data_IF_999679969114
#
_entry.id   IF_999679969114
#
_cell.length_a   1.000
_cell.length_b   1.000
_cell.length_c   1.000
_cell.angle_alpha   90.00
_cell.angle_beta   90.00
_cell.angle_gamma   90.00
#
_symmetry.space_group_name_H-M   'P 1'
#
loop_
_entity.id
_entity.type
_entity.pdbx_description
1 polymer ?
#
# COMPACT_ATOMS: atom_id res chain seq x y z
N UNK A 1 21.44 24.36 -82.46
CA UNK A 1 21.26 24.69 -81.29
C UNK A 1 21.21 23.90 -80.27
N UNK A 2 22.45 23.62 -79.57
CA UNK A 2 22.53 22.60 -78.62
C UNK A 2 21.90 22.78 -76.91
N UNK A 3 21.37 21.79 -76.45
CA UNK A 3 21.13 22.13 -74.95
C UNK A 3 21.74 22.31 -73.93
N UNK A 4 21.67 23.16 -72.93
CA UNK A 4 22.67 23.84 -72.28
C UNK A 4 21.89 22.41 -70.90
N UNK A 5 23.48 22.14 -69.96
CA UNK A 5 23.72 21.61 -69.00
C UNK A 5 23.15 21.72 -67.77
N UNK A 6 22.14 21.19 -66.65
CA UNK A 6 21.65 21.10 -65.18
C UNK A 6 23.09 22.00 -64.34
N UNK A 7 22.51 22.81 -64.06
CA UNK A 7 23.25 23.19 -62.39
C UNK A 7 24.11 21.88 -61.80
N UNK A 8 25.06 22.70 -61.49
CA UNK A 8 26.28 21.66 -60.24
C UNK A 8 25.68 21.93 -59.09
N UNK A 9 25.85 21.04 -58.47
CA UNK A 9 25.83 21.15 -57.10
C UNK A 9 26.62 21.97 -56.00
N UNK A 10 25.56 22.56 -55.30
CA UNK A 10 26.23 22.87 -54.09
C UNK A 10 27.44 22.51 -54.05
N UNK A 11 28.61 23.26 -53.29
CA UNK A 11 29.75 22.34 -53.28
C UNK A 11 29.80 22.57 -51.47
N UNK A 12 30.41 21.40 -51.08
CA UNK A 12 30.59 21.12 -49.74
C UNK A 12 30.98 22.11 -48.70
N UNK A 13 31.17 23.12 -49.27
CA UNK A 13 31.87 24.43 -47.90
C UNK A 13 31.12 25.04 -47.85
N UNK A 14 29.66 24.99 -47.16
CA UNK A 14 28.52 26.02 -46.58
C UNK A 14 28.51 25.40 -45.16
N UNK A 15 29.24 24.26 -45.09
CA UNK A 15 28.26 23.86 -43.71
C UNK A 15 29.35 24.23 -42.21
N UNK A 16 29.35 25.16 -42.62
CA UNK A 16 30.53 25.49 -41.07
C UNK A 16 29.77 26.93 -40.72
N UNK A 17 28.88 27.60 -40.98
CA UNK A 17 27.92 28.61 -40.57
C UNK A 17 26.64 28.42 -39.24
N UNK A 18 26.60 26.78 -38.93
CA UNK A 18 25.92 26.58 -37.89
C UNK A 18 25.88 25.63 -36.77
N UNK A 19 27.51 26.02 -36.28
CA UNK A 19 27.70 25.93 -35.13
C UNK A 19 26.83 27.13 -34.28
N UNK A 20 25.76 27.46 -33.53
CA UNK A 20 25.32 27.66 -32.61
C UNK A 20 26.20 27.62 -31.67
N UNK A 21 26.97 28.73 -31.08
CA UNK A 21 27.67 28.44 -29.87
C UNK A 21 26.52 28.28 -28.87
N UNK A 22 26.52 27.00 -28.47
CA UNK A 22 25.73 26.21 -27.56
C UNK A 22 26.97 27.09 -26.46
N UNK A 23 26.11 27.91 -25.78
CA UNK A 23 26.34 28.01 -24.27
C UNK A 23 26.87 27.33 -23.35
N UNK A 24 27.92 26.63 -23.88
CA UNK A 24 28.43 25.81 -22.59
C UNK A 24 29.07 26.89 -20.48
N UNK A 25 28.98 28.15 -21.37
CA UNK A 25 29.16 29.14 -20.08
C UNK A 25 28.35 29.37 -18.83
N UNK A 26 26.73 28.85 -19.53
CA UNK A 26 25.61 29.26 -18.16
C UNK A 26 25.86 28.05 -17.71
N UNK A 27 25.89 26.93 -17.82
CA UNK A 27 26.23 25.54 -16.46
C UNK A 27 27.84 25.70 -15.25
N UNK A 28 28.18 26.31 -16.06
CA UNK A 28 29.86 26.41 -15.37
C UNK A 28 29.47 27.87 -14.23
N UNK A 29 28.65 29.04 -14.64
CA UNK A 29 28.64 30.14 -13.88
C UNK A 29 27.57 30.06 -12.65
N UNK A 30 26.57 28.85 -12.98
CA UNK A 30 25.41 28.45 -12.16
C UNK A 30 25.68 27.48 -11.19
N UNK A 31 27.04 26.83 -11.25
CA UNK A 31 27.59 26.00 -10.46
C UNK A 31 28.71 26.44 -9.66
N UNK A 32 29.12 27.85 -9.61
CA UNK A 32 30.02 28.59 -9.14
C UNK A 32 29.61 29.13 -8.22
N UNK A 33 28.17 30.06 -8.88
CA UNK A 33 27.32 30.40 -7.56
C UNK A 33 26.85 29.71 -6.65
N UNK A 34 26.45 28.05 -6.51
CA UNK A 34 25.80 27.16 -6.15
C UNK A 34 26.83 26.84 -5.03
N UNK A 35 28.16 26.97 -5.04
CA UNK A 35 29.41 26.46 -4.45
C UNK A 35 29.91 27.54 -3.53
N UNK A 36 29.43 29.22 -4.19
CA UNK A 36 29.87 30.17 -3.11
C UNK A 36 28.93 30.55 -2.06
N UNK A 37 27.55 29.68 -2.40
CA UNK A 37 26.75 29.98 -1.33
C UNK A 37 26.68 28.90 -0.37
N UNK A 38 26.77 27.19 -0.47
CA UNK A 38 27.08 26.03 0.11
C UNK A 38 28.41 26.70 0.94
N UNK A 39 29.48 27.17 0.85
CA UNK A 39 30.14 27.98 1.61
C UNK A 39 29.74 29.10 2.93
N UNK A 40 28.40 29.78 2.64
CA UNK A 40 27.95 30.74 3.69
C UNK A 40 27.07 29.44 4.51
N UNK A 41 26.88 28.61 4.16
CA UNK A 41 26.14 27.94 5.34
C UNK A 41 26.91 26.36 6.31
N UNK A 42 28.36 26.59 5.44
CA UNK A 42 29.50 25.53 5.64
C UNK A 42 30.25 26.47 6.66
N UNK A 43 30.67 27.38 7.69
CA UNK A 43 31.85 27.82 8.35
C UNK A 43 32.22 27.22 9.24
N UNK A 44 31.76 26.43 10.28
CA UNK A 44 32.47 25.46 11.01
C UNK A 44 33.78 24.69 10.61
N UNK A 45 33.86 24.20 9.87
CA UNK A 45 35.12 23.50 9.49
C UNK A 45 35.85 24.33 8.79
N UNK A 46 35.77 25.58 8.57
CA UNK A 46 36.59 26.58 8.18
C UNK A 46 36.94 27.26 9.22
N UNK A 47 36.54 27.08 10.43
CA UNK A 47 36.61 27.73 11.58
C UNK A 47 38.16 27.65 12.39
N UNK A 48 39.13 28.24 13.05
CA UNK A 48 39.96 27.89 13.71
C UNK A 48 39.84 26.95 15.16
N UNK A 49 38.81 27.41 15.82
CA UNK A 49 38.30 26.43 16.66
C UNK A 49 38.15 25.24 16.27
N UNK A 50 37.71 24.92 15.28
CA UNK A 50 36.93 23.36 15.02
C UNK A 50 38.60 22.81 15.15
N UNK A 51 39.08 23.29 14.34
CA UNK A 51 40.80 23.01 13.71
C UNK A 51 41.57 23.03 14.97
N UNK A 52 41.42 23.91 16.23
CA UNK A 52 42.27 23.58 17.11
C UNK A 52 41.39 22.45 18.15
N UNK A 53 40.33 22.30 18.08
CA UNK A 53 40.01 21.44 19.07
C UNK A 53 39.61 19.71 18.69
N UNK A 54 39.89 19.64 17.31
CA UNK A 54 40.41 18.48 16.23
C UNK A 54 41.87 17.89 16.91
N UNK A 55 42.81 18.91 16.43
CA UNK A 55 43.99 18.73 16.24
C UNK A 55 44.29 18.51 18.63
N UNK A 56 44.11 19.03 18.82
CA UNK A 56 44.17 19.03 20.95
C UNK A 56 43.42 17.59 21.03
N UNK A 57 41.93 16.84 20.28
CA UNK A 57 41.34 16.01 20.40
C UNK A 57 42.81 14.59 19.83
N UNK A 58 42.97 14.68 18.77
CA UNK A 58 44.01 13.80 18.13
C UNK A 58 45.89 13.66 18.75
N UNK A 59 45.80 14.99 19.51
CA UNK A 59 47.04 14.76 20.56
C UNK A 59 46.58 14.00 21.59
N UNK A 60 45.03 14.78 22.36
CA UNK A 60 44.45 13.71 23.40
C UNK A 60 44.48 12.10 23.67
N UNK A 61 44.29 11.96 21.98
CA UNK A 61 43.48 10.40 22.01
C UNK A 61 45.19 9.13 22.37
N UNK A 62 46.16 10.12 21.35
CA UNK A 62 47.91 9.50 21.60
C UNK A 62 47.97 9.56 22.88
N UNK A 63 47.57 9.95 24.37
CA UNK A 63 48.45 9.82 25.26
C UNK A 63 47.26 9.01 26.28
N UNK A 64 47.67 8.82 27.39
CA UNK A 64 47.22 8.31 29.19
C UNK A 64 46.04 9.49 29.33
N UNK A 65 45.11 8.81 29.38
CA UNK A 65 43.82 9.56 30.02
C UNK A 65 44.11 10.77 31.15
N UNK A 66 44.17 11.85 31.42
CA UNK A 66 45.02 12.78 32.48
C UNK A 66 43.19 13.39 32.83
N UNK A 67 43.01 13.63 34.39
CA UNK A 67 42.36 14.69 35.06
C UNK A 67 41.88 15.63 34.17
N UNK A 68 42.94 16.40 33.93
CA UNK A 68 42.88 17.72 33.29
C UNK A 68 41.95 17.85 31.64
N UNK A 69 41.82 16.76 31.34
CA UNK A 69 41.47 16.81 30.46
C UNK A 69 39.69 17.03 29.72
N UNK A 70 38.74 16.92 30.66
CA UNK A 70 37.39 17.49 30.90
C UNK A 70 37.80 18.85 30.37
N UNK A 71 38.20 19.35 30.30
CA UNK A 71 38.24 20.96 29.27
C UNK A 71 37.86 20.85 27.96
N UNK A 72 38.68 19.74 27.39
CA UNK A 72 38.74 19.36 26.12
C UNK A 72 37.72 18.68 25.76
N UNK A 73 36.75 17.72 26.63
CA UNK A 73 35.26 16.73 26.41
C UNK A 73 34.17 17.94 26.61
N UNK A 74 34.58 19.40 26.86
CA UNK A 74 33.38 20.15 27.27
C UNK A 74 33.24 20.76 26.03
N UNK A 75 34.49 21.01 25.05
CA UNK A 75 34.80 21.61 24.43
C UNK A 75 34.50 20.68 23.11
N UNK A 76 34.90 19.28 23.05
CA UNK A 76 34.16 18.65 22.08
C UNK A 76 32.40 18.20 21.90
N UNK A 77 31.80 18.47 23.20
CA UNK A 77 30.27 18.20 23.71
C UNK A 77 29.94 19.53 22.24
N UNK A 78 30.33 20.66 22.81
CA UNK A 78 30.25 22.00 22.37
C UNK A 78 30.44 21.58 20.89
N UNK A 79 31.20 21.11 19.95
CA UNK A 79 32.23 21.59 19.08
C UNK A 79 30.72 20.37 18.07
N UNK A 80 30.37 19.05 18.97
CA UNK A 80 29.12 18.14 18.43
C UNK A 80 28.37 18.94 18.22
N UNK A 81 27.76 19.49 19.13
CA UNK A 81 26.47 20.15 18.71
C UNK A 81 26.46 21.35 18.08
N UNK A 82 27.24 22.06 17.32
CA UNK A 82 28.19 23.00 16.54
C UNK A 82 28.01 22.02 15.02
N UNK A 83 28.19 21.45 14.80
CA UNK A 83 28.42 20.07 13.94
C UNK A 83 27.02 19.07 13.56
N UNK A 84 26.03 19.17 14.27
CA UNK A 84 24.53 18.56 13.91
C UNK A 84 23.74 20.03 13.54
N UNK A 85 23.75 20.62 13.91
CA UNK A 85 23.33 22.63 13.45
C UNK A 85 24.09 23.04 12.04
N UNK A 86 25.43 22.25 11.98
CA UNK A 86 25.60 22.75 10.57
C UNK A 86 25.17 21.60 9.36
N UNK A 87 24.95 20.80 9.68
CA UNK A 87 24.02 18.73 9.34
C UNK A 87 22.85 19.28 9.10
N UNK A 88 22.16 20.04 10.08
CA UNK A 88 20.43 20.36 9.07
C UNK A 88 20.76 21.69 8.91
N UNK A 89 21.94 22.64 9.00
CA UNK A 89 21.68 23.72 7.56
C UNK A 89 21.84 23.44 6.50
N UNK A 90 23.13 22.42 6.35
CA UNK A 90 23.16 22.01 4.91
C UNK A 90 21.75 21.01 4.42
N UNK A 91 21.23 20.25 4.99
CA UNK A 91 19.81 19.42 4.40
C UNK A 91 19.12 20.55 4.30
N UNK A 92 18.98 21.61 4.97
CA UNK A 92 17.78 22.53 4.53
C UNK A 92 18.21 23.09 3.43
N UNK A 93 19.63 23.40 3.02
CA UNK A 93 20.17 24.08 2.00
C UNK A 93 19.65 23.12 0.18
N UNK A 94 20.05 21.62 0.19
CA UNK A 94 20.21 20.96 -0.69
C UNK A 94 18.54 20.37 -0.78
N UNK A 95 17.77 20.59 0.65
CA UNK A 95 16.18 20.49 0.39
C UNK A 95 15.78 21.45 -0.41
N UNK A 96 15.96 22.96 -0.08
CA UNK A 96 15.19 24.35 -0.85
C UNK A 96 15.56 24.03 -2.30
N UNK A 97 17.39 23.41 -2.32
CA UNK A 97 17.21 23.24 -4.37
C UNK A 97 16.96 22.39 -4.55
N UNK A 98 16.66 21.21 -4.14
CA UNK A 98 16.16 19.93 -5.00
C UNK A 98 14.43 19.57 -4.42
N UNK A 99 14.02 20.61 -3.51
CA UNK A 99 12.28 20.46 -3.50
C UNK A 99 11.69 20.77 -4.87
N UNK A 100 11.92 21.25 -5.58
CA UNK A 100 11.41 21.99 -6.99
C UNK A 100 11.62 20.87 -7.74
N UNK A 101 12.65 19.45 -7.98
CA UNK A 101 13.03 18.81 -8.64
C UNK A 101 12.42 17.77 -8.34
N UNK A 102 12.61 17.45 -6.93
CA UNK A 102 11.63 16.24 -6.30
C UNK A 102 11.05 16.48 -5.17
N UNK A 103 9.96 16.77 -5.10
CA UNK A 103 9.37 17.00 -3.37
C UNK A 103 9.39 15.67 -2.32
N UNK A 104 9.19 14.63 -3.20
CA UNK A 104 8.91 13.42 -2.39
C UNK A 104 10.01 12.87 -2.04
N UNK A 105 11.11 13.21 -1.93
CA UNK A 105 12.61 13.25 -1.64
C UNK A 105 12.51 12.58 -0.15
N UNK A 106 12.03 13.97 0.78
CA UNK A 106 11.99 14.26 2.11
C UNK A 106 11.37 13.28 2.85
N UNK A 107 10.15 13.02 2.46
CA UNK A 107 9.16 12.18 2.72
C UNK A 107 9.60 10.42 2.86
N UNK A 108 10.31 10.01 1.62
CA UNK A 108 11.13 9.10 1.39
C UNK A 108 12.58 9.01 2.32
N UNK A 109 13.41 9.53 2.31
CA UNK A 109 14.40 9.49 2.85
C UNK A 109 14.70 10.95 4.12
N UNK A 110 14.43 9.77 5.14
CA UNK A 110 14.19 10.52 6.39
C UNK A 110 15.85 11.31 7.15
N UNK A 111 16.91 10.58 6.68
CA UNK A 111 18.13 10.66 7.10
C UNK A 111 18.65 11.92 6.88
N UNK A 112 19.54 13.17 7.39
CA UNK A 112 19.95 14.21 6.33
C UNK A 112 21.43 13.82 5.48
N UNK A 113 22.05 12.83 6.15
CA UNK A 113 23.21 12.31 5.24
C UNK A 113 22.84 11.34 4.00
N UNK A 114 21.83 10.55 4.13
CA UNK A 114 21.03 9.71 2.84
C UNK A 114 20.84 10.59 1.98
N UNK A 115 19.51 11.90 2.60
CA UNK A 115 19.46 12.51 1.25
C UNK A 115 20.33 13.70 0.61
N UNK A 116 21.44 13.84 1.05
CA UNK A 116 22.49 14.35 0.08
C UNK A 116 23.33 13.65 -0.39
N UNK A 117 23.24 11.83 -0.12
CA UNK A 117 24.01 11.22 -0.64
C UNK A 117 23.11 10.63 -2.19
N UNK A 118 21.90 10.86 -1.89
CA UNK A 118 20.75 10.32 -2.92
C UNK A 118 20.88 11.23 -4.16
N UNK A 119 20.63 12.78 -3.62
CA UNK A 119 20.73 13.93 -4.79
C UNK A 119 22.48 13.74 -5.19
N UNK A 120 23.49 13.57 -4.79
CA UNK A 120 24.46 13.40 -4.71
C UNK A 120 24.43 12.19 -6.35
N UNK A 121 24.38 11.31 -5.77
CA UNK A 121 23.85 10.14 -7.48
C UNK A 121 23.31 10.42 -8.12
N UNK A 122 22.28 11.48 -8.11
CA UNK A 122 21.28 11.60 -9.05
C UNK A 122 21.54 12.91 -10.00
N UNK A 123 23.03 12.87 -10.63
CA UNK A 123 23.39 13.31 -11.60
C UNK A 123 23.15 12.78 -13.22
N UNK A 124 21.55 12.60 -13.70
CA UNK A 124 21.27 11.91 -14.28
C UNK A 124 20.80 12.49 -15.46
N UNK A 125 19.14 12.73 -15.58
CA UNK A 125 18.24 13.13 -16.28
C UNK A 125 18.05 14.56 -16.42
N UNK A 126 18.04 15.28 -17.36
CA UNK A 126 18.04 16.80 -17.42
C UNK A 126 16.48 16.86 -18.15
N UNK A 127 15.48 15.74 -18.89
CA UNK A 127 14.35 15.92 -18.98
C UNK A 127 13.00 15.36 -17.71
N UNK A 128 14.21 14.89 -16.66
CA UNK A 128 12.80 14.45 -15.49
C UNK A 128 12.16 13.67 -15.22
N UNK A 129 11.94 13.10 -16.05
CA UNK A 129 10.56 12.12 -16.48
C UNK A 129 10.03 11.03 -15.78
N UNK A 130 11.72 9.65 -15.04
CA UNK A 130 11.78 9.11 -13.74
C UNK A 130 10.89 9.58 -12.75
N UNK A 131 11.54 11.02 -11.92
CA UNK A 131 11.04 11.79 -11.32
C UNK A 131 9.60 11.88 -11.18
N UNK A 132 9.22 12.20 -12.30
CA UNK A 132 8.15 12.77 -12.71
C UNK A 132 6.91 11.47 -12.37
N UNK A 133 7.00 10.56 -13.17
CA UNK A 133 6.66 8.96 -13.04
C UNK A 133 6.30 8.80 -11.37
N UNK A 134 7.54 8.85 -10.83
CA UNK A 134 7.58 8.38 -9.38
C UNK A 134 6.90 9.12 -8.94
N UNK A 135 6.83 10.31 -8.54
CA UNK A 135 5.88 11.66 -7.99
C UNK A 135 4.46 11.42 -8.63
N UNK A 136 4.05 10.83 -9.13
CA UNK A 136 2.48 10.53 -9.89
C UNK A 136 1.95 9.02 -9.18
N UNK A 137 2.53 8.49 -9.09
CA UNK A 137 2.56 6.86 -8.22
C UNK A 137 2.37 7.13 -7.01
N UNK A 138 3.27 7.98 -6.11
CA UNK A 138 3.40 8.43 -5.06
C UNK A 138 2.11 9.41 -3.96
N UNK A 139 1.55 9.77 -5.47
CA UNK A 139 0.45 11.40 -5.17
C UNK A 139 -0.65 10.17 -5.19
N UNK A 140 -0.91 9.48 -5.91
CA UNK A 140 -1.85 8.59 -6.15
C UNK A 140 -2.32 8.00 -5.04
N UNK A 141 -0.92 7.28 -4.54
CA UNK A 141 -1.20 6.04 -3.53
C UNK A 141 -1.97 6.94 -1.96
N UNK A 142 -1.12 8.59 -2.09
CA UNK A 142 -1.34 9.04 -1.05
C UNK A 142 -2.56 9.51 -0.57
N UNK A 143 -3.08 10.41 -2.52
CA UNK A 143 -5.06 10.65 -2.07
C UNK A 143 -5.42 9.13 -1.65
N UNK A 144 -5.13 7.81 -2.46
CA UNK A 144 -5.92 7.08 -2.22
C UNK A 144 -5.89 6.38 -0.52
N UNK A 145 -5.11 6.64 0.23
CA UNK A 145 -4.85 6.45 1.94
C UNK A 145 -5.06 7.57 2.53
N UNK A 146 -5.67 8.71 2.00
CA UNK A 146 -5.89 9.84 2.70
C UNK A 146 -7.47 9.96 2.60
N UNK A 147 -8.28 8.85 1.66
CA UNK A 147 -9.41 8.82 1.86
C UNK A 147 -10.05 7.66 2.95
N UNK A 148 -11.33 8.11 3.83
CA UNK A 148 -11.49 7.75 5.04
C UNK A 148 -12.33 6.32 4.44
N UNK A 149 -11.87 5.17 4.73
CA UNK A 149 -12.67 4.18 3.70
C UNK A 149 -14.27 4.17 4.30
N UNK A 150 -14.75 4.50 2.77
CA UNK A 150 -16.23 4.90 2.44
C UNK A 150 -17.27 4.21 3.77
N UNK A 151 -17.75 5.12 4.37
CA UNK A 151 -18.46 4.81 5.40
C UNK A 151 -19.48 3.37 4.57
N UNK A 152 -19.47 2.45 5.87
CA UNK A 152 -20.25 1.05 5.07
C UNK A 152 -21.79 1.22 5.28
N UNK A 153 -22.11 1.75 4.18
CA UNK A 153 -23.54 2.22 4.40
C UNK A 153 -24.47 0.96 4.93
N UNK A 154 -25.00 0.50 5.76
CA UNK A 154 -26.04 -0.45 5.52
C UNK A 154 -27.10 -0.93 4.50
N UNK A 155 -26.56 -1.39 3.83
CA UNK A 155 -27.37 -2.02 2.75
C UNK A 155 -29.00 -2.69 3.64
N UNK A 156 -29.67 -1.42 2.86
CA UNK A 156 -31.34 -1.96 3.25
C UNK A 156 -31.06 -3.50 2.99
N UNK A 157 -31.84 -4.14 4.52
CA UNK A 157 -32.43 -5.48 3.97
C UNK A 157 -32.99 -5.61 2.16
N UNK A 158 -33.05 -6.72 1.67
CA UNK A 158 -34.37 -6.53 0.06
C UNK A 158 -35.38 -6.64 0.50
N UNK A 159 -36.11 -5.73 0.08
CA UNK A 159 -37.53 -5.74 0.24
C UNK A 159 -38.18 -6.55 0.72
N UNK A 160 -39.11 -6.80 1.72
CA UNK A 160 -39.55 -8.34 2.21
C UNK A 160 -40.02 -8.48 0.79
N UNK A 161 -40.18 -9.25 -0.48
CA UNK A 161 -40.74 -9.36 -1.58
C UNK A 161 -42.62 -9.90 -1.37
N UNK A 162 -43.48 -9.24 -1.30
CA UNK A 162 -44.84 -9.86 -1.23
C UNK A 162 -45.39 -10.52 -1.46
N UNK A 163 -44.39 -10.60 -2.97
CA UNK A 163 -44.62 -11.28 -4.27
C UNK A 163 -43.68 -12.61 -4.22
N UNK A 164 -44.58 -13.66 -4.57
CA UNK A 164 -43.95 -15.32 -4.64
C UNK A 164 -42.90 -15.16 -5.69
N UNK A 165 -41.33 -14.75 -5.57
CA UNK A 165 -40.64 -14.87 -6.77
C UNK A 165 -41.05 -16.19 -7.65
N UNK A 166 -41.01 -15.54 -9.25
CA UNK A 166 -41.61 -16.24 -10.51
C UNK A 166 -40.23 -17.82 -10.49
N UNK A 167 -40.81 -18.88 -9.93
CA UNK A 167 -40.19 -19.97 -10.33
C UNK A 167 -39.46 -20.76 -11.02
N UNK A 168 -38.43 -19.88 -11.45
CA UNK A 168 -37.42 -20.92 -12.46
C UNK A 168 -37.81 -22.16 -12.86
N UNK A 169 -37.60 -22.73 -13.74
CA UNK A 169 -37.82 -23.91 -14.75
C UNK A 169 -36.90 -25.10 -13.88
N UNK A 170 -38.03 -26.17 -13.43
CA UNK A 170 -37.79 -27.09 -12.74
C UNK A 170 -36.95 -28.52 -13.59
N UNK A 171 -35.58 -27.84 -13.39
CA UNK A 171 -34.33 -29.24 -13.53
C UNK A 171 -34.47 -29.74 -12.57
N UNK A 172 -33.49 -30.72 -13.04
CA UNK A 172 -33.25 -31.81 -12.24
C UNK A 172 -32.56 -31.58 -10.75
N UNK A 173 -31.29 -30.83 -10.95
CA UNK A 173 -30.90 -29.45 -9.95
C UNK A 173 -31.69 -28.99 -8.73
N UNK A 174 -32.48 -28.26 -9.40
CA UNK A 174 -33.56 -27.45 -8.29
C UNK A 174 -34.54 -28.66 -7.87
N UNK A 175 -35.32 -29.71 -8.74
CA UNK A 175 -35.67 -30.92 -7.78
C UNK A 175 -35.10 -31.13 -6.68
N UNK A 176 -34.02 -31.50 -6.98
CA UNK A 176 -32.80 -31.99 -5.90
C UNK A 176 -33.03 -31.31 -4.99
N UNK A 177 -32.46 -29.86 -4.89
CA UNK A 177 -32.30 -28.69 -3.67
C UNK A 177 -33.61 -28.48 -3.15
N UNK A 178 -35.20 -28.59 -3.67
CA UNK A 178 -36.38 -28.26 -3.54
C UNK A 178 -36.06 -29.98 -2.35
N UNK A 179 -36.58 -31.24 -2.90
CA UNK A 179 -36.19 -32.42 -2.02
C UNK A 179 -35.18 -31.56 -0.49
N UNK A 180 -34.01 -31.32 -0.68
CA UNK A 180 -33.06 -31.22 0.52
C UNK A 180 -33.83 -30.41 1.81
N UNK A 181 -34.06 -29.42 1.66
CA UNK A 181 -34.91 -28.46 2.30
C UNK A 181 -36.55 -28.54 2.32
N UNK A 182 -37.22 -29.59 1.90
CA UNK A 182 -38.31 -29.97 1.76
C UNK A 182 -39.19 -30.92 2.55
N UNK A 183 -39.74 -30.25 3.69
CA UNK A 183 -40.24 -31.50 4.65
C UNK A 183 -40.65 -32.90 4.04
N UNK A 184 -39.97 -33.85 5.09
CA UNK A 184 -40.07 -35.14 4.58
C UNK A 184 -41.77 -35.28 4.40
N UNK A 185 -42.47 -36.34 3.69
CA UNK A 185 -43.61 -37.04 4.34
C UNK A 185 -43.82 -37.14 5.22
N UNK A 186 -43.06 -38.11 6.07
CA UNK A 186 -43.08 -38.24 7.94
C UNK A 186 -43.57 -37.23 8.48
N UNK A 187 -43.06 -35.90 7.98
CA UNK A 187 -43.01 -34.81 9.22
C UNK A 187 -44.37 -33.97 8.87
N UNK A 188 -44.30 -34.56 7.22
CA UNK A 188 -46.12 -33.98 6.79
C UNK A 188 -47.11 -34.60 7.46
N UNK A 189 -47.17 -35.79 7.56
CA UNK A 189 -47.73 -36.63 8.83
C UNK A 189 -47.65 -36.27 9.80
N UNK A 190 -46.58 -36.39 10.75
CA UNK A 190 -46.43 -35.67 11.95
C UNK A 190 -46.97 -34.12 12.40
N UNK A 191 -47.08 -33.45 11.09
CA UNK A 191 -47.55 -32.21 11.58
C UNK A 191 -49.59 -31.87 10.91
N UNK A 192 -49.99 -33.05 10.50
CA UNK A 192 -51.27 -33.28 10.55
C UNK A 192 -51.98 -34.32 11.65
N UNK A 193 -53.24 -32.83 12.00
CA UNK A 193 -53.71 -33.59 13.04
C UNK A 193 -55.16 -33.94 13.10
N UNK A 194 -55.71 -35.22 13.44
CA UNK A 194 -57.33 -35.52 13.21
C UNK A 194 -57.70 -34.92 14.45
N UNK A 195 -59.06 -34.06 13.67
CA UNK A 195 -59.64 -32.91 14.17
C UNK A 195 -61.04 -34.32 15.59
N UNK A 196 -60.79 -34.09 16.90
CA UNK A 196 -61.56 -35.06 17.44
C UNK A 196 -61.29 -36.26 18.38
N UNK A 197 -59.68 -36.57 18.25
CA UNK A 197 -59.12 -37.76 18.21
C UNK A 197 -58.35 -36.86 19.23
N UNK A 198 -57.45 -37.69 20.52
CA UNK A 198 -56.30 -37.29 21.50
C UNK A 198 -55.09 -37.55 20.61
N UNK A 199 -53.89 -36.56 20.73
CA UNK A 199 -52.89 -37.08 20.28
C UNK A 199 -52.07 -38.04 20.66
N UNK A 200 -50.86 -39.02 19.91
CA UNK A 200 -50.12 -39.72 20.93
C UNK A 200 -48.65 -38.26 20.69
N UNK A 201 -48.45 -38.08 22.11
CA UNK A 201 -47.04 -37.41 21.97
C UNK A 201 -46.00 -38.37 23.39
N UNK A 202 -44.78 -38.23 22.65
CA UNK A 202 -43.74 -38.91 23.57
C UNK A 202 -42.80 -37.65 24.20
N UNK A 203 -42.61 -38.09 25.40
CA UNK A 203 -41.82 -36.80 26.41
C UNK A 203 -40.25 -36.88 25.54
N UNK A 204 -39.67 -36.10 24.60
CA UNK A 204 -38.59 -36.17 23.88
C UNK A 204 -38.11 -34.97 24.22
N UNK A 205 -37.57 -35.02 25.27
CA UNK A 205 -36.09 -34.23 26.01
C UNK A 205 -37.03 -32.76 26.62
N UNK A 206 -37.97 -33.45 27.17
CA UNK A 206 -38.59 -32.45 28.47
C UNK A 206 -40.33 -31.82 27.71
N UNK A 207 -40.10 -31.87 26.38
CA UNK A 207 -41.52 -31.43 25.17
C UNK A 207 -41.78 -32.00 24.65
N UNK A 208 -43.07 -32.37 25.12
CA UNK A 208 -44.14 -33.67 24.87
C UNK A 208 -44.38 -32.79 23.01
N UNK A 209 -43.46 -33.80 22.33
CA UNK A 209 -43.50 -33.90 20.72
C UNK A 209 -44.92 -34.51 20.73
N UNK A 210 -45.68 -34.44 19.87
CA UNK A 210 -46.98 -34.68 18.99
C UNK A 210 -46.49 -35.24 18.05
N UNK A 211 -47.06 -36.47 17.87
CA UNK A 211 -46.67 -37.34 16.37
C UNK A 211 -48.16 -37.25 15.56
N UNK A 212 -49.12 -36.36 15.73
CA UNK A 212 -50.11 -35.97 14.95
C UNK A 212 -50.81 -37.11 14.41
N UNK A 213 -51.01 -37.58 12.92
CA UNK A 213 -51.93 -38.74 12.40
C UNK A 213 -50.57 -39.61 12.38
N UNK A 214 -49.15 -39.81 12.64
CA UNK A 214 -48.18 -40.45 12.63
C UNK A 214 -48.71 -41.75 13.27
N UNK A 215 -48.97 -42.80 13.33
CA UNK A 215 -49.37 -43.87 14.05
C UNK A 215 -51.11 -44.02 14.39
N UNK A 216 -51.49 -43.15 14.45
CA UNK A 216 -53.70 -43.06 14.38
C UNK A 216 -53.83 -44.08 13.26
N UNK A 217 -53.27 -44.19 12.07
CA UNK A 217 -53.63 -45.07 10.96
C UNK A 217 -52.94 -47.01 11.02
N UNK A 218 -53.52 -47.89 11.86
CA UNK A 218 -52.88 -49.10 12.09
C UNK A 218 -52.51 -49.21 13.34
N UNK A 219 -53.23 -50.46 13.91
CA UNK A 219 -53.00 -51.11 15.24
C UNK A 219 -51.35 -50.83 15.37
N UNK A 220 -50.77 -50.24 16.54
CA UNK A 220 -49.87 -50.45 17.17
C UNK A 220 -48.34 -50.50 16.64
N UNK A 221 -47.86 -50.52 15.36
CA UNK A 221 -47.00 -50.89 14.35
C UNK A 221 -46.89 -50.04 13.16
N UNK A 222 -46.54 -49.04 13.38
CA UNK A 222 -46.11 -48.02 11.79
C UNK A 222 -45.29 -48.25 11.04
N UNK A 223 -45.95 -48.74 10.30
CA UNK A 223 -45.66 -49.44 8.86
C UNK A 223 -45.02 -48.24 7.83
N UNK A 224 -43.95 -47.47 7.44
CA UNK A 224 -43.76 -46.38 6.89
C UNK A 224 -41.62 -46.92 5.86
N UNK A 225 -41.80 -46.87 4.93
CA UNK A 225 -40.57 -46.83 4.14
C UNK A 225 -39.36 -45.71 4.68
N UNK A 226 -38.75 -45.48 5.24
CA UNK A 226 -37.99 -44.35 5.95
C UNK A 226 -36.88 -44.41 4.24
N UNK A 227 -36.84 -43.39 3.33
CA UNK A 227 -35.43 -42.91 2.97
C UNK A 227 -34.80 -42.05 4.00
N UNK A 228 -33.52 -42.68 3.82
CA UNK A 228 -32.20 -42.40 4.64
C UNK A 228 -31.90 -41.15 3.77
N UNK A 229 -32.07 -39.95 4.76
CA UNK A 229 -31.21 -38.51 3.92
C UNK A 229 -30.03 -38.34 5.23
N UNK A 230 -28.84 -38.77 4.51
CA UNK A 230 -27.93 -38.63 4.97
C UNK A 230 -27.41 -36.84 4.80
N UNK A 231 -26.99 -36.19 5.66
CA UNK A 231 -26.38 -34.99 5.77
C UNK A 231 -24.81 -34.73 5.37
N UNK A 232 -24.91 -34.17 4.44
CA UNK A 232 -23.19 -33.94 3.96
C UNK A 232 -22.61 -32.77 4.98
N UNK A 233 -21.73 -33.65 4.85
CA UNK A 233 -20.60 -32.47 5.92
C UNK A 233 -20.06 -31.18 4.78
N UNK A 234 -20.10 -29.70 5.60
CA UNK A 234 -19.44 -28.44 4.48
C UNK A 234 -18.18 -28.97 4.28
N UNK A 235 -17.58 -29.03 2.76
CA UNK A 235 -16.17 -28.98 2.23
C UNK A 235 -15.50 -28.14 2.51
N UNK A 236 -15.26 -27.15 3.60
CA UNK A 236 -14.61 -26.27 4.24
C UNK A 236 -14.55 -27.22 5.64
N UNK A 237 -15.57 -27.53 6.66
CA UNK A 237 -15.13 -28.62 7.81
C UNK A 237 -14.10 -30.22 7.50
N UNK A 238 -14.43 -30.81 5.92
CA UNK A 238 -14.16 -31.82 5.12
C UNK A 238 -12.60 -31.81 5.38
N UNK A 239 -12.14 -30.69 4.81
CA UNK A 239 -10.99 -30.42 4.18
C UNK A 239 -9.83 -30.40 5.70
N UNK A 240 -10.08 -29.87 7.00
CA UNK A 240 -9.15 -29.87 7.98
C UNK A 240 -8.92 -31.40 8.75
N UNK A 241 -9.23 -32.24 8.40
CA UNK A 241 -8.94 -33.80 8.71
C UNK A 241 -8.19 -34.81 7.84
N UNK A 242 -6.86 -34.15 7.94
CA UNK A 242 -5.77 -35.43 7.91
C UNK A 242 -4.48 -34.57 8.28
#
# INVERSE_FOLDING_TARGET
MSPQPPPSGISFNDLDDLIMEDNVDHDHEKARNCDDELDSVSHLFKTRRYSDIMHDLEVALQRESNDHDYQLIVNCNALSVDIDNEIVAIHNFIHDKYQLKFPELESIVRHAIDYAVRVDSTRGDPSGSAGRALRQDFHNKIEKWQEPPPAKLRKPLPVPDSEPKRKKRGGLRSRKMKERYAMTDMRKMANRMLFGVPEESYLGAGYGNGYGMLGQVGFGKLRLSVTRRKLSVAKKLSKGRR
#
